data_IF_464812093920
#
_entry.id   IF_464812093920
#
_cell.length_a   1.000
_cell.length_b   1.000
_cell.length_c   1.000
_cell.angle_alpha   90.00
_cell.angle_beta   90.00
_cell.angle_gamma   90.00
#
_symmetry.space_group_name_H-M   'P 1'
#
loop_
_entity.id
_entity.type
_entity.pdbx_description
1 polymer ?
#
# COMPACT_ATOMS: atom_id res chain seq x y z
N UNK A 1 -6.71 6.35 12.19
CA UNK A 1 -5.95 6.50 10.62
C UNK A 1 -6.40 7.37 9.58
N UNK A 2 -5.57 8.14 9.07
CA UNK A 2 -6.43 8.74 7.56
C UNK A 2 -5.38 9.11 7.06
N UNK A 3 -5.96 9.10 5.38
CA UNK A 3 -5.03 9.69 4.40
C UNK A 3 -6.03 10.71 3.84
N UNK A 4 -5.44 11.65 3.20
CA UNK A 4 -6.36 12.48 2.35
C UNK A 4 -5.22 12.41 1.15
N UNK A 5 -6.15 12.97 -0.33
CA UNK A 5 -5.88 13.20 -1.58
C UNK A 5 -5.59 14.78 -1.12
N UNK A 6 -3.97 15.12 -2.34
CA UNK A 6 -3.85 16.42 -2.52
C UNK A 6 -4.30 16.76 -3.36
N UNK A 7 -4.63 18.76 -3.41
CA UNK A 7 -5.03 18.54 -5.02
C UNK A 7 -3.87 19.07 -5.88
N UNK A 8 -4.06 17.86 -7.16
CA UNK A 8 -2.92 18.15 -8.35
C UNK A 8 -3.31 17.42 -9.39
N UNK A 9 -3.24 18.25 -10.64
CA UNK A 9 -3.71 17.74 -11.83
C UNK A 9 -3.89 16.82 -12.37
N UNK A 10 -2.59 15.92 -12.45
CA UNK A 10 -2.31 14.73 -12.99
C UNK A 10 -2.38 13.58 -12.24
N UNK A 11 -1.41 13.24 -11.12
CA UNK A 11 -1.47 12.32 -9.89
C UNK A 11 -2.22 12.10 -9.10
N UNK A 12 -1.80 11.12 -8.45
CA UNK A 12 -2.56 10.91 -7.23
C UNK A 12 -1.60 11.33 -5.98
N UNK A 13 -1.87 12.59 -5.60
CA UNK A 13 -0.62 12.94 -4.46
C UNK A 13 -1.73 12.70 -2.80
N UNK A 14 -0.61 11.78 -2.46
CA UNK A 14 -1.39 11.00 -1.15
C UNK A 14 -0.80 11.70 -0.08
N UNK A 15 -1.25 12.06 0.94
CA UNK A 15 -0.95 12.13 2.53
C UNK A 15 -1.34 11.23 3.49
N UNK A 16 -0.57 10.00 3.90
CA UNK A 16 -0.72 9.42 5.17
C UNK A 16 -0.57 9.88 6.29
N UNK A 17 -1.36 9.55 7.55
CA UNK A 17 -0.94 9.78 8.66
C UNK A 17 -1.35 8.56 9.85
N UNK A 18 -0.36 7.98 10.08
CA UNK A 18 -0.88 6.40 11.23
C UNK A 18 0.11 7.14 12.55
N UNK A 19 0.09 6.26 13.97
CA UNK A 19 0.67 5.94 14.83
C UNK A 19 2.15 5.46 14.62
N UNK A 20 2.10 3.97 13.85
CA UNK A 20 2.75 3.72 13.79
C UNK A 20 3.54 3.49 12.37
N UNK A 21 5.04 3.17 12.19
CA UNK A 21 5.30 2.65 10.74
C UNK A 21 4.38 1.57 9.65
N UNK A 22 4.28 0.47 10.39
CA UNK A 22 3.22 -0.26 9.90
C UNK A 22 2.21 0.03 9.27
N UNK A 23 1.33 0.96 10.32
CA UNK A 23 0.40 1.51 10.00
C UNK A 23 0.30 2.55 8.52
N UNK A 24 1.34 3.17 8.72
CA UNK A 24 1.52 4.25 7.73
C UNK A 24 2.08 3.35 5.95
N UNK A 25 2.69 2.20 6.14
CA UNK A 25 2.59 1.23 5.09
C UNK A 25 1.11 0.85 4.55
N UNK A 26 0.31 0.44 6.03
CA UNK A 26 -1.01 -0.70 5.41
C UNK A 26 -1.59 0.59 5.21
N UNK A 27 -1.94 1.48 5.31
CA UNK A 27 -2.83 2.85 4.66
C UNK A 27 -2.33 3.34 3.55
N UNK A 28 -0.73 3.72 3.42
CA UNK A 28 -0.02 4.15 1.72
C UNK A 28 -0.43 2.62 1.23
N UNK A 29 -0.81 1.81 1.46
CA UNK A 29 -1.15 0.27 -0.01
C UNK A 29 -1.96 0.41 0.09
N UNK A 30 -3.22 0.68 0.64
CA UNK A 30 -4.74 1.27 0.81
C UNK A 30 -5.15 2.14 -0.02
N UNK A 31 -4.24 3.22 0.57
CA UNK A 31 -4.64 4.29 -0.77
C UNK A 31 -4.28 4.33 -2.26
N UNK A 32 -3.33 3.18 -2.31
CA UNK A 32 -2.81 3.13 -3.46
C UNK A 32 -4.02 1.73 -4.63
N UNK A 33 -4.09 1.31 -4.05
CA UNK A 33 -5.42 0.18 -4.16
C UNK A 33 -6.49 1.00 -4.82
N UNK A 34 -7.26 2.00 -3.64
CA UNK A 34 -8.04 2.86 -3.81
C UNK A 34 -8.24 3.31 -4.86
N UNK A 35 -6.84 3.51 -5.52
CA UNK A 35 -7.08 4.70 -6.87
C UNK A 35 -7.06 3.44 -7.92
N UNK A 36 -7.12 2.10 -7.89
CA UNK A 36 -7.22 1.64 -8.91
C UNK A 36 -8.50 0.97 -9.42
N UNK A 37 -9.37 0.51 -7.40
CA UNK A 37 -10.21 -0.40 -7.83
C UNK A 37 -11.09 0.29 -6.35
N UNK A 38 -12.30 0.49 -6.12
CA UNK A 38 -13.70 0.61 -5.36
C UNK A 38 -13.13 -0.68 -4.14
N UNK A 39 -12.59 -0.43 -3.33
CA UNK A 39 -12.69 -1.60 -2.00
C UNK A 39 -14.17 -1.97 -1.66
N UNK A 40 -14.87 -1.12 -1.95
CA UNK A 40 -16.19 -2.03 -1.56
C UNK A 40 -16.63 -3.39 -2.36
N UNK A 41 -16.30 -3.07 -3.53
CA UNK A 41 -16.69 -4.48 -4.10
C UNK A 41 -15.49 -5.61 -3.72
N UNK A 42 -14.73 -5.96 -2.63
CA UNK A 42 -13.38 -6.59 -3.25
C UNK A 42 -13.75 -7.59 -1.96
N UNK A 43 -14.17 -8.77 -1.84
CA UNK A 43 -14.24 -9.96 -1.30
C UNK A 43 -13.16 -10.33 -0.57
N UNK A 44 -12.53 -10.59 0.60
CA UNK A 44 -11.45 -11.00 1.66
C UNK A 44 -11.75 -13.10 1.36
N UNK A 45 -11.22 -13.38 0.31
CA UNK A 45 -11.30 -14.91 -0.15
C UNK A 45 -10.09 -16.00 0.20
N UNK A 46 -9.02 -14.63 -0.42
CA UNK A 46 -7.49 -15.75 -0.11
C UNK A 46 -6.60 -14.37 0.12
N UNK A 47 -5.27 -14.89 0.87
CA UNK A 47 -4.62 -14.09 1.54
C UNK A 47 -3.15 -14.23 0.64
N UNK A 48 -1.86 -13.31 0.50
CA UNK A 48 -0.74 -13.38 -0.34
C UNK A 48 -0.38 -12.94 0.31
N UNK A 49 0.90 -13.34 0.71
CA UNK A 49 2.26 -13.68 1.85
C UNK A 49 3.32 -12.43 1.34
N UNK A 50 3.59 -11.76 0.98
CA UNK A 50 4.64 -11.17 0.53
C UNK A 50 6.03 -10.02 1.13
N UNK A 51 6.87 -10.19 0.88
CA UNK A 51 8.14 -10.00 1.19
C UNK A 51 9.13 -9.09 0.34
N UNK A 52 9.39 -7.53 0.95
CA UNK A 52 9.64 -7.05 0.65
C UNK A 52 11.14 -6.39 0.88
N UNK A 53 12.16 -5.70 0.30
CA UNK A 53 13.19 -5.21 0.67
C UNK A 53 13.77 -3.48 0.52
N UNK A 54 14.17 -2.77 0.84
CA UNK A 54 14.38 -1.54 0.68
C UNK A 54 15.62 -1.23 1.42
N UNK A 55 16.72 -0.63 0.54
CA UNK A 55 18.13 -0.05 1.00
C UNK A 55 18.08 0.87 2.53
N UNK A 56 16.81 1.61 2.33
CA UNK A 56 16.42 2.80 3.49
C UNK A 56 15.24 2.60 3.43
N UNK A 57 14.30 3.50 4.41
CA UNK A 57 12.81 3.28 4.47
C UNK A 57 11.76 3.83 3.35
N UNK A 58 12.37 4.92 2.36
CA UNK A 58 12.02 5.67 1.54
C UNK A 58 12.01 4.58 0.20
N UNK A 59 13.10 3.86 -0.22
CA UNK A 59 13.18 3.11 -1.02
C UNK A 59 12.45 1.83 -0.67
N UNK A 60 12.36 1.44 0.41
CA UNK A 60 11.46 0.04 1.19
C UNK A 60 9.47 0.40 0.78
N UNK A 61 9.36 1.86 1.05
CA UNK A 61 8.27 2.73 0.80
C UNK A 61 8.07 2.49 -0.58
N UNK A 62 8.63 2.95 -1.53
CA UNK A 62 8.63 2.89 -2.66
C UNK A 62 8.43 1.65 -3.24
N UNK A 63 9.01 0.52 -3.19
CA UNK A 63 9.20 -1.03 -3.47
C UNK A 63 7.87 -1.85 -2.68
N UNK A 64 7.69 -1.68 -1.70
CA UNK A 64 6.26 -1.72 -1.25
C UNK A 64 5.33 -1.23 -2.07
N UNK A 65 4.91 0.25 -2.55
CA UNK A 65 3.59 0.56 -3.18
C UNK A 65 3.99 -0.25 -4.59
N UNK A 66 5.09 0.11 -5.26
CA UNK A 66 5.33 -0.96 -6.51
C UNK A 66 5.11 -2.63 -6.43
N UNK A 67 5.35 -3.11 -5.25
CA UNK A 67 4.52 -4.57 -5.74
C UNK A 67 3.02 -4.88 -5.52
N UNK A 68 2.69 -3.57 -4.99
CA UNK A 68 0.67 -3.63 -4.74
C UNK A 68 0.48 -3.36 -5.83
N UNK A 69 0.84 -2.41 -6.81
CA UNK A 69 0.49 -2.17 -8.32
C UNK A 69 0.90 -3.36 -9.00
N UNK A 70 1.46 -4.50 -8.73
CA UNK A 70 1.88 -5.04 -9.36
C UNK A 70 0.85 -6.21 -9.12
N UNK A 71 0.98 -6.36 -7.91
CA UNK A 71 -0.35 -7.59 -7.55
C UNK A 71 -1.45 -7.30 -7.96
N UNK A 72 -1.80 -5.86 -8.13
CA UNK A 72 -3.01 -5.40 -7.80
C UNK A 72 -3.53 -5.42 -9.68
N UNK A 73 -2.49 -4.99 -10.16
CA UNK A 73 -2.69 -4.77 -11.57
C UNK A 73 -2.29 -6.16 -13.28
N UNK A 74 -0.98 -6.41 -12.85
CA UNK A 74 -0.63 -7.64 -13.24
C UNK A 74 -0.92 -9.09 -13.06
N UNK A 75 -1.18 -9.44 -11.18
CA UNK A 75 -1.68 -10.84 -11.34
C UNK A 75 -3.17 -10.45 -10.92
N UNK A 76 -4.06 -9.42 -11.36
CA UNK A 76 -5.25 -9.34 -11.14
C UNK A 76 -5.90 -9.70 -9.50
N UNK A 77 -5.29 -9.24 -8.87
CA UNK A 77 -5.53 -9.80 -7.31
C UNK A 77 -5.64 -8.59 -7.08
N UNK A 78 -6.75 -8.65 -6.32
CA UNK A 78 -7.95 -7.30 -5.68
C UNK A 78 -7.68 -7.42 -4.33
N UNK A 79 -6.63 -6.32 -3.50
CA UNK A 79 -6.26 -6.09 -2.16
C UNK A 79 -7.29 -5.39 -1.42
N UNK A 80 -8.07 -5.65 -0.45
CA UNK A 80 -9.18 -5.21 0.33
C UNK A 80 -7.99 -4.79 1.92
N UNK A 81 -7.27 -5.33 2.59
CA UNK A 81 -6.96 -5.33 3.92
C UNK A 81 -5.20 -5.90 3.88
N UNK A 82 -4.22 -5.03 4.57
CA UNK A 82 -3.07 -4.94 4.92
C UNK A 82 -2.43 -5.31 6.47
N UNK A 83 -1.68 -6.83 6.82
CA UNK A 83 -1.37 -6.72 7.44
C UNK A 83 0.44 -6.48 7.96
N UNK A 84 1.38 -5.55 7.97
CA UNK A 84 2.44 -4.85 7.91
C UNK A 84 2.74 -5.42 8.60
N UNK A 85 3.99 -6.08 9.17
CA UNK A 85 5.35 -5.99 9.52
C UNK A 85 6.72 -5.55 9.22
N UNK A 86 7.68 -4.66 9.61
CA UNK A 86 8.66 -4.03 9.32
C UNK A 86 9.84 -4.42 10.37
N UNK A 87 10.79 -4.86 9.67
CA UNK A 87 11.85 -5.24 10.63
C UNK A 87 13.15 -4.51 10.22
N UNK A 88 13.94 -4.17 10.93
CA UNK A 88 15.45 -3.37 10.28
C UNK A 88 16.05 -4.74 10.60
N UNK A 89 17.14 -5.06 9.38
CA UNK A 89 17.56 -6.29 9.13
C UNK A 89 19.25 -5.28 9.78
N UNK A 90 19.97 -5.30 10.50
CA UNK A 90 21.47 -4.99 11.24
C UNK A 90 22.43 -5.50 10.11
#
# INVERSE_FOLDING_TARGET
MSYKYLEHSTDAFIEVKAKTLEEAFSVAGKSVVETIIDLDNIQEIEEKNINVKGRNLLNLLYNWLEEIVTITITDGFAIRNFSVNIKKND
#
